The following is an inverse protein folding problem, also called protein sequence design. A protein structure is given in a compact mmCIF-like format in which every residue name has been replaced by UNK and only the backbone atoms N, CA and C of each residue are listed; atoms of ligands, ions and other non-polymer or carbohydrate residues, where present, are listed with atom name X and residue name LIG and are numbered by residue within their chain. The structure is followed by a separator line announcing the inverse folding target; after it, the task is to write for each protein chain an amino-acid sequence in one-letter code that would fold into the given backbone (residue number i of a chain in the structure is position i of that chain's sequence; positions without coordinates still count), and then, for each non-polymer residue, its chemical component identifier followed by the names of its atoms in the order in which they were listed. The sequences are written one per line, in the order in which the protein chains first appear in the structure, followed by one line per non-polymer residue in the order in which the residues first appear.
data_IF_872214889758
#
_entry.id   IF_872214889758
#
_cell.length_a   1.000
_cell.length_b   1.000
_cell.length_c   1.000
_cell.angle_alpha   90.00
_cell.angle_beta   90.00
_cell.angle_gamma   90.00
#
_symmetry.space_group_name_H-M   'P 1'
#
loop_
_entity.id
_entity.type
_entity.pdbx_description
1 polymer ?
#
# COMPACT_ATOMS: atom_id res chain seq x y z
N UNK A 1 -0.32 -33.15 16.26
CA UNK A 1 1.04 -33.31 16.10
C UNK A 1 1.68 -32.80 15.00
N UNK A 2 2.06 -31.21 14.56
CA UNK A 2 2.46 -30.74 13.27
C UNK A 2 3.36 -31.84 12.32
N UNK A 3 3.61 -31.69 11.24
CA UNK A 3 4.02 -32.48 10.62
C UNK A 3 5.00 -31.82 10.31
N UNK A 4 6.40 -31.30 10.31
CA UNK A 4 7.29 -30.53 10.03
C UNK A 4 8.42 -30.59 9.06
N UNK A 5 8.07 -32.04 8.60
CA UNK A 5 8.53 -32.68 7.42
C UNK A 5 9.22 -31.97 5.90
N UNK A 6 8.00 -31.38 5.21
CA UNK A 6 8.25 -30.41 4.51
C UNK A 6 9.47 -29.73 4.35
N UNK A 7 8.55 -28.43 5.62
CA UNK A 7 9.33 -27.55 5.87
C UNK A 7 10.86 -27.91 6.16
N UNK A 8 11.58 -28.64 7.01
CA UNK A 8 12.71 -29.37 7.32
C UNK A 8 13.67 -29.82 5.97
N UNK A 9 12.57 -30.33 4.98
CA UNK A 9 13.55 -30.69 3.55
C UNK A 9 13.38 -29.20 2.65
N UNK A 10 12.84 -28.29 2.69
CA UNK A 10 12.75 -27.37 2.30
C UNK A 10 14.25 -26.44 2.92
N UNK A 11 14.32 -26.02 3.95
CA UNK A 11 15.19 -25.55 4.64
C UNK A 11 16.35 -26.25 4.22
N UNK A 12 16.60 -27.47 4.52
CA UNK A 12 17.68 -28.52 4.03
C UNK A 12 18.24 -28.04 2.92
N UNK A 13 17.85 -28.18 1.63
CA UNK A 13 17.92 -27.32 0.16
C UNK A 13 18.40 -26.12 0.03
N UNK A 14 17.81 -25.43 0.95
CA UNK A 14 18.30 -23.67 0.90
C UNK A 14 19.92 -23.50 1.83
N UNK A 15 20.40 -24.73 2.16
CA UNK A 15 21.80 -24.85 2.58
C UNK A 15 22.88 -24.35 1.81
N UNK A 16 23.54 -22.95 2.18
CA UNK A 16 24.94 -22.20 1.92
C UNK A 16 25.42 -22.69 1.01
N UNK A 17 25.89 -24.44 1.73
CA UNK A 17 26.70 -25.12 1.12
C UNK A 17 26.71 -26.29 0.07
N UNK A 18 25.07 -25.86 -0.31
CA UNK A 18 24.46 -26.92 -1.74
C UNK A 18 24.61 -26.09 -2.77
N UNK A 19 24.30 -24.32 -2.52
CA UNK A 19 23.97 -23.11 -3.06
C UNK A 19 25.04 -23.13 -3.77
N UNK A 20 24.83 -22.94 -5.36
CA UNK A 20 26.13 -22.54 -6.96
C UNK A 20 25.77 -20.70 -6.57
N UNK A 21 27.76 -21.10 -6.70
CA UNK A 21 28.37 -19.80 -5.99
C UNK A 21 27.95 -18.15 -6.23
N UNK A 22 27.15 -18.66 -7.31
CA UNK A 22 26.92 -17.31 -8.67
C UNK A 22 25.79 -16.83 -8.30
N UNK A 23 24.49 -17.73 -7.58
CA UNK A 23 23.79 -17.29 -6.35
C UNK A 23 23.47 -16.70 -5.47
N UNK A 24 24.86 -17.24 -4.69
CA UNK A 24 25.19 -16.88 -3.37
C UNK A 24 25.74 -15.18 -3.52
N UNK A 25 27.29 -15.40 -4.64
CA UNK A 25 27.56 -13.52 -5.19
C UNK A 25 26.34 -12.99 -5.38
N UNK A 26 24.66 -12.90 -6.04
CA UNK A 26 23.73 -12.21 -6.20
C UNK A 26 23.24 -11.86 -5.28
N UNK A 27 22.74 -12.07 -4.83
CA UNK A 27 22.40 -12.56 -3.43
C UNK A 27 23.04 -11.47 -1.97
N UNK A 28 24.18 -11.65 -2.31
CA UNK A 28 24.93 -10.90 -1.58
C UNK A 28 24.87 -9.74 -1.81
N UNK A 29 25.49 -9.28 -3.08
CA UNK A 29 25.20 -8.33 -4.02
C UNK A 29 24.00 -7.17 -4.21
N UNK A 30 22.74 -8.10 -4.10
CA UNK A 30 21.25 -7.28 -3.72
C UNK A 30 21.01 -6.96 -2.62
N UNK A 31 21.45 -7.99 -1.66
CA UNK A 31 21.57 -7.55 -0.35
C UNK A 31 22.60 -6.04 -0.16
N UNK A 32 23.34 -6.11 -0.61
CA UNK A 32 24.08 -4.55 -0.05
C UNK A 32 23.39 -3.55 -0.88
N UNK A 33 22.83 -3.85 -1.90
CA UNK A 33 22.27 -2.64 -2.75
C UNK A 33 20.85 -2.05 -1.94
N UNK A 34 20.60 -3.41 -1.54
CA UNK A 34 18.98 -3.06 -0.54
C UNK A 34 19.42 -1.74 0.71
N UNK A 35 20.48 -2.65 1.30
CA UNK A 35 21.18 -1.84 2.58
C UNK A 35 21.76 -0.25 2.21
N UNK A 36 22.24 -0.40 1.16
CA UNK A 36 22.86 1.19 0.77
C UNK A 36 21.84 2.37 0.36
N UNK A 37 20.38 1.01 -0.31
CA UNK A 37 19.28 2.15 -1.22
C UNK A 37 18.20 2.46 0.25
N UNK A 38 18.08 1.44 1.46
CA UNK A 38 16.84 1.94 1.96
C UNK A 38 16.91 3.05 2.86
N UNK A 39 18.01 3.90 2.99
CA UNK A 39 18.28 5.09 3.45
C UNK A 39 17.36 5.98 2.70
N UNK A 40 17.43 6.12 1.45
CA UNK A 40 16.92 6.90 0.41
C UNK A 40 15.04 6.42 0.17
N UNK A 41 15.36 5.24 -0.04
CA UNK A 41 14.02 4.59 0.00
C UNK A 41 12.59 5.00 1.05
N UNK A 42 13.15 4.77 2.43
CA UNK A 42 12.76 5.59 3.21
C UNK A 42 11.83 6.95 3.04
N UNK A 43 12.68 7.82 3.12
CA UNK A 43 12.24 8.82 2.49
C UNK A 43 11.39 9.47 1.36
N UNK A 44 11.54 8.46 0.44
CA UNK A 44 10.69 8.80 -0.79
C UNK A 44 9.83 8.02 -0.78
N UNK A 45 9.71 7.57 0.10
CA UNK A 45 7.98 6.45 0.62
C UNK A 45 7.25 7.56 1.79
N UNK A 46 7.69 7.83 2.22
CA UNK A 46 7.13 9.13 3.34
C UNK A 46 6.81 10.12 2.52
N UNK A 47 7.80 10.62 1.78
CA UNK A 47 7.41 12.02 0.41
C UNK A 47 6.56 11.98 -0.37
N UNK A 48 6.39 10.74 -0.83
CA UNK A 48 5.22 9.93 -1.52
C UNK A 48 4.15 10.05 -0.98
N UNK A 49 3.93 9.37 0.66
CA UNK A 49 2.71 8.98 1.39
C UNK A 49 1.84 10.61 1.63
N UNK A 50 3.04 11.53 2.41
CA UNK A 50 2.22 12.76 2.55
C UNK A 50 2.00 13.48 1.44
N UNK A 51 2.44 13.53 0.08
CA UNK A 51 1.87 13.97 -1.05
C UNK A 51 0.64 13.64 -1.82
N UNK A 52 -0.13 11.95 -0.91
CA UNK A 52 -0.81 11.58 -1.34
C UNK A 52 -1.90 11.77 -0.64
N UNK A 53 -1.97 11.67 1.08
CA UNK A 53 -2.72 12.62 1.71
C UNK A 53 -3.10 13.68 1.97
N UNK A 54 -1.83 14.90 1.44
CA UNK A 54 -2.82 16.05 1.08
C UNK A 54 -3.10 16.41 0.03
N UNK A 55 -3.18 15.38 -0.93
CA UNK A 55 -4.59 15.09 -1.92
C UNK A 55 -5.65 15.28 -1.64
N UNK A 56 -5.42 14.24 -0.87
CA UNK A 56 -7.35 13.77 -0.73
C UNK A 56 -7.81 14.64 0.35
N UNK A 57 -6.75 15.11 1.81
CA UNK A 57 -7.27 16.41 2.27
C UNK A 57 -7.93 17.44 1.64
N UNK A 58 -7.09 17.74 0.24
CA UNK A 58 -7.63 19.09 -0.53
C UNK A 58 -8.78 18.90 -1.56
N UNK A 59 -8.83 17.57 -1.41
CA UNK A 59 -10.28 17.30 -2.17
C UNK A 59 -11.71 17.32 -1.44
N UNK A 60 -11.05 16.20 -0.39
CA UNK A 60 -12.26 16.31 0.65
C UNK A 60 -12.87 18.40 1.19
N UNK A 61 -11.97 19.20 1.25
CA UNK A 61 -12.21 20.45 1.58
C UNK A 61 -12.99 21.10 0.75
N UNK A 62 -12.85 20.75 -0.83
CA UNK A 62 -13.77 21.11 -2.36
C UNK A 62 -14.97 20.54 -2.05
N UNK A 63 -15.02 19.46 -2.14
CA UNK A 63 -16.18 18.69 -1.44
C UNK A 63 -17.20 19.02 -0.43
N UNK A 64 -16.75 19.41 0.53
CA UNK A 64 -17.48 20.45 1.94
C UNK A 64 -17.88 21.34 1.29
N UNK A 65 -16.73 22.74 0.64
CA UNK A 65 -17.44 23.66 -0.13
C UNK A 65 -18.79 23.50 -0.30
N UNK A 66 -18.63 22.68 -1.85
CA UNK A 66 -19.66 22.55 -2.54
C UNK A 66 -20.89 21.69 -1.93
N UNK A 67 -20.60 20.42 -1.60
CA UNK A 67 -22.26 19.76 -0.86
C UNK A 67 -23.15 21.09 0.14
N UNK A 68 -22.48 22.11 0.74
CA UNK A 68 -22.93 23.16 1.62
C UNK A 68 -23.98 22.11 2.90
N UNK A 69 -23.24 21.34 3.41
CA UNK A 69 -24.26 20.49 4.45
C UNK A 69 -23.57 20.73 5.59
N UNK A 70 -24.36 20.83 7.04
CA UNK A 70 -24.66 21.45 7.77
C UNK A 70 -23.10 19.87 8.87
N UNK A 71 -23.03 18.86 8.44
CA UNK A 71 -22.61 17.94 9.36
C UNK A 71 -21.04 17.90 9.01
N UNK A 72 -20.33 18.64 9.42
CA UNK A 72 -18.48 18.57 9.17
C UNK A 72 -18.19 16.96 9.13
N UNK A 73 -18.53 16.31 10.62
CA UNK A 73 -18.08 15.26 10.85
C UNK A 73 -18.21 14.20 10.07
N UNK A 74 -19.22 13.89 9.18
CA UNK A 74 -19.20 13.27 8.06
C UNK A 74 -17.96 12.97 6.99
N UNK A 75 -17.58 14.07 6.67
CA UNK A 75 -16.49 14.62 5.77
C UNK A 75 -15.10 14.18 6.81
N UNK A 76 -14.90 14.55 7.88
CA UNK A 76 -13.18 13.96 8.28
C UNK A 76 -13.40 13.16 9.38
N UNK A 77 -14.19 12.57 9.39
CA UNK A 77 -14.11 11.31 10.45
C UNK A 77 -13.24 10.31 9.90
N UNK A 78 -12.10 10.47 10.68
CA UNK A 78 -10.86 9.28 10.12
C UNK A 78 -11.59 7.75 10.68
N UNK A 79 -12.21 7.94 11.65
CA UNK A 79 -12.59 5.89 12.05
C UNK A 79 -13.23 5.41 11.35
N UNK A 80 -14.05 6.05 10.44
CA UNK A 80 -14.90 5.48 9.10
C UNK A 80 -13.99 5.51 7.59
N UNK A 81 -12.57 5.95 8.10
CA UNK A 81 -11.93 5.45 6.63
C UNK A 81 -11.59 4.04 6.45
N UNK A 82 -11.52 3.44 7.60
CA UNK A 82 -11.16 1.52 7.51
C UNK A 82 -12.36 0.70 6.94
N UNK A 83 -13.39 1.23 6.24
CA UNK A 83 -14.47 0.50 5.84
C UNK A 83 -14.69 0.66 4.32
N UNK A 84 -13.92 0.73 3.66
CA UNK A 84 -13.91 1.08 1.75
C UNK A 84 -14.78 2.32 1.67
N UNK A 85 -16.05 2.46 2.60
CA UNK A 85 -17.17 3.69 2.11
C UNK A 85 -16.43 4.86 1.73
N UNK A 86 -15.57 5.26 2.00
CA UNK A 86 -15.10 6.86 1.91
C UNK A 86 -13.72 7.03 0.70
N UNK A 87 -13.54 6.28 0.07
CA UNK A 87 -13.02 6.64 -0.98
C UNK A 87 -13.29 7.29 -1.87
N UNK A 88 -13.39 8.40 -1.84
CA UNK A 88 -14.02 9.17 -2.87
C UNK A 88 -13.94 8.82 -4.39
N UNK A 89 -13.20 8.70 -4.93
CA UNK A 89 -12.62 7.98 -5.97
C UNK A 89 -13.25 7.31 -6.68
N UNK A 90 -13.52 5.87 -6.23
CA UNK A 90 -14.37 4.78 -5.75
C UNK A 90 -15.85 5.30 -6.09
N UNK A 91 -16.17 5.95 -5.39
CA UNK A 91 -17.33 6.58 -5.29
C UNK A 91 -18.07 7.03 -6.41
N UNK A 92 -16.98 8.03 -6.96
CA UNK A 92 -17.09 9.02 -8.00
C UNK A 92 -17.24 7.72 -9.08
N UNK A 93 -16.16 7.09 -9.59
CA UNK A 93 -16.10 5.71 -10.44
C UNK A 93 -17.64 4.82 -10.62
N UNK A 94 -18.03 4.62 -9.37
CA UNK A 94 -19.03 3.65 -9.17
C UNK A 94 -20.09 4.76 -9.66
N UNK A 95 -20.56 6.01 -9.43
CA UNK A 95 -21.69 7.12 -9.36
C UNK A 95 -21.45 7.01 -11.28
N UNK A 96 -20.02 7.28 -11.72
CA UNK A 96 -20.15 7.24 -13.19
C UNK A 96 -20.56 5.71 -14.19
N UNK A 97 -20.62 4.75 -12.96
CA UNK A 97 -21.21 3.75 -14.04
C UNK A 97 -22.34 3.29 -13.88
N UNK A 98 -22.83 4.10 -12.55
CA UNK A 98 -24.60 3.80 -12.64
C UNK A 98 -24.99 4.51 -13.62
N UNK A 99 -24.46 6.09 -13.45
CA UNK A 99 -24.99 7.09 -14.28
C UNK A 99 -25.00 6.53 -15.70
N UNK A 100 -23.93 5.57 -16.06
CA UNK A 100 -23.91 5.35 -17.73
C UNK A 100 -24.62 3.71 -18.22
N UNK A 101 -24.93 3.19 -16.98
CA UNK A 101 -25.77 1.85 -17.07
C UNK A 101 -27.97 2.59 -16.86
N UNK A 102 -27.79 3.26 -15.89
CA UNK A 102 -29.29 3.89 -15.62
C UNK A 102 -29.62 5.30 -17.31
N UNK A 103 -29.18 5.29 -17.50
CA UNK A 103 -28.97 6.84 -18.18
C UNK A 103 -29.37 6.02 -19.74
#
# INVERSE_FOLDING_TARGET
MVNYAPLNIFFNYFRYEKMPKQIIEYVIKTGTFCRTMFPIFIPICIYQYIRQVDRERYAEELLYEYTKSDNVKNFYDSSMKCKGTKNWKIQYDLYLIDKAVNS
#
